data_IF_065451296893
#
_entry.id   IF_065451296893
#
_cell.length_a   1.000
_cell.length_b   1.000
_cell.length_c   1.000
_cell.angle_alpha   90.00
_cell.angle_beta   90.00
_cell.angle_gamma   90.00
#
_symmetry.space_group_name_H-M   'P 1'
#
loop_
_entity.id
_entity.type
_entity.pdbx_description
1 polymer ?
#
# COMPACT_ATOMS: atom_id res chain seq x y z
N UNK A 1 -5.43 20.70 -8.76
CA UNK A 1 -4.28 20.03 -7.69
C UNK A 1 -3.54 19.13 -8.73
N UNK A 2 -2.81 18.61 -8.71
CA UNK A 2 -1.46 18.07 -9.25
C UNK A 2 -1.53 16.58 -8.00
N UNK A 3 -0.93 15.31 -8.64
CA UNK A 3 -1.52 13.97 -8.11
C UNK A 3 -0.45 14.50 -6.79
N UNK A 4 0.68 14.92 -6.56
CA UNK A 4 1.60 14.98 -5.31
C UNK A 4 0.89 16.07 -4.25
N UNK A 5 0.33 16.89 -4.70
CA UNK A 5 -0.75 17.32 -3.72
C UNK A 5 -1.95 16.65 -2.99
N UNK A 6 -2.21 16.09 -4.01
CA UNK A 6 -3.49 15.27 -3.78
C UNK A 6 -3.11 14.07 -2.83
N UNK A 7 -1.80 13.37 -3.09
CA UNK A 7 -1.39 12.23 -2.30
C UNK A 7 -0.88 12.75 -0.51
N UNK A 8 -0.20 14.09 -0.74
CA UNK A 8 -0.24 14.60 0.33
C UNK A 8 -1.78 15.01 1.37
N UNK A 9 -2.30 15.52 0.61
CA UNK A 9 -3.77 16.36 1.26
C UNK A 9 -4.40 14.67 1.74
N UNK A 10 -4.10 13.59 0.93
CA UNK A 10 -4.80 12.38 1.42
C UNK A 10 -4.26 12.04 2.68
N UNK A 11 -2.54 11.91 2.42
CA UNK A 11 -1.73 11.41 3.46
C UNK A 11 -2.31 11.98 4.91
N UNK A 12 -2.46 13.44 4.88
CA UNK A 12 -3.24 14.36 6.23
C UNK A 12 -4.26 13.51 7.10
N UNK A 13 -5.17 13.63 5.53
CA UNK A 13 -6.72 13.11 5.97
C UNK A 13 -6.37 12.04 6.82
N UNK A 14 -5.81 10.60 6.42
CA UNK A 14 -5.73 9.41 7.46
C UNK A 14 -4.81 9.61 8.36
N UNK A 15 -4.38 10.19 8.29
CA UNK A 15 -3.67 10.93 10.00
C UNK A 15 -4.18 11.11 10.72
N UNK A 16 -5.16 12.05 10.27
CA UNK A 16 -5.98 12.88 11.28
C UNK A 16 -6.93 11.59 11.53
N UNK A 17 -7.66 10.49 10.62
CA UNK A 17 -8.06 9.72 10.98
C UNK A 17 -7.95 8.68 12.19
N UNK A 18 -6.40 8.17 12.02
CA UNK A 18 -5.65 7.36 12.76
C UNK A 18 -5.00 7.90 14.13
N UNK A 19 -4.46 9.34 14.26
CA UNK A 19 -4.03 9.98 15.12
C UNK A 19 -5.20 10.40 16.62
N UNK A 20 -4.88 10.06 17.63
CA UNK A 20 -5.44 10.29 18.97
C UNK A 20 -5.44 11.69 19.34
N UNK A 21 -4.25 12.37 19.03
CA UNK A 21 -4.03 13.69 19.61
C UNK A 21 -3.97 14.88 18.09
N UNK A 22 -5.23 15.32 17.89
CA UNK A 22 -5.28 16.33 16.17
C UNK A 22 -4.50 17.35 16.43
N UNK A 23 -3.89 17.99 17.85
CA UNK A 23 -3.22 19.22 17.67
C UNK A 23 -1.66 19.15 16.91
N UNK A 24 -1.57 18.29 16.82
CA UNK A 24 0.32 18.15 15.89
C UNK A 24 -0.09 17.98 14.75
N UNK A 25 -0.99 17.94 13.87
CA UNK A 25 -1.15 17.72 12.16
C UNK A 25 -1.23 19.24 11.73
N UNK A 26 -0.03 19.35 10.88
CA UNK A 26 -0.08 20.51 10.34
C UNK A 26 -1.31 20.73 9.13
N UNK A 27 -2.06 21.98 9.26
CA UNK A 27 -2.80 22.08 7.70
C UNK A 27 -1.89 22.94 6.75
N UNK A 28 -0.61 22.81 6.63
CA UNK A 28 -0.06 23.41 5.31
C UNK A 28 0.49 22.08 4.35
N UNK A 29 0.08 22.18 3.50
CA UNK A 29 -0.22 20.95 2.50
C UNK A 29 1.77 20.62 1.86
N UNK A 30 2.97 21.70 2.50
CA UNK A 30 3.81 21.89 1.82
C UNK A 30 5.15 21.29 2.87
N UNK A 31 4.39 20.72 4.13
CA UNK A 31 4.72 19.76 5.05
C UNK A 31 4.85 18.41 5.06
N UNK A 32 3.83 18.15 4.34
CA UNK A 32 3.69 16.38 3.42
C UNK A 32 5.04 16.49 2.40
N UNK A 33 5.78 15.30 2.35
CA UNK A 33 6.11 14.84 1.39
C UNK A 33 5.77 13.70 0.72
N UNK A 34 5.60 14.14 -0.64
CA UNK A 34 4.93 13.20 -1.39
C UNK A 34 5.44 11.67 -1.19
N UNK A 35 6.57 11.63 -1.35
CA UNK A 35 7.42 9.87 -0.59
C UNK A 35 6.39 9.33 0.34
N UNK A 36 6.93 10.90 1.32
CA UNK A 36 6.81 9.86 2.86
C UNK A 36 4.83 9.38 2.33
N UNK A 37 4.60 10.15 1.74
CA UNK A 37 3.08 9.92 1.75
C UNK A 37 2.35 9.05 1.25
N UNK A 38 3.49 8.57 0.17
CA UNK A 38 3.22 6.77 -0.92
C UNK A 38 3.33 5.70 -0.47
N UNK A 39 4.45 6.19 0.93
CA UNK A 39 5.28 4.78 1.46
C UNK A 39 3.92 4.44 2.72
N UNK A 40 3.43 5.83 3.23
CA UNK A 40 1.93 5.76 4.49
C UNK A 40 0.85 4.86 4.18
N UNK A 41 0.62 5.82 2.72
CA UNK A 41 -0.64 5.43 1.70
C UNK A 41 -0.87 3.94 1.93
N UNK A 42 0.67 3.35 1.15
CA UNK A 42 0.70 2.05 0.45
C UNK A 42 0.81 0.94 2.01
N UNK A 43 0.61 1.63 2.88
CA UNK A 43 0.42 0.68 4.18
C UNK A 43 -0.35 0.98 4.66
N UNK A 44 -1.50 1.97 4.94
CA UNK A 44 -2.90 2.21 5.05
C UNK A 44 -3.67 1.29 4.22
N UNK A 45 -3.66 1.52 2.97
CA UNK A 45 -4.12 0.37 2.16
C UNK A 45 -4.05 -0.68 2.39
N UNK A 46 -2.88 -1.15 2.29
CA UNK A 46 -2.57 -2.71 2.66
C UNK A 46 -3.11 -2.70 4.38
N UNK A 47 -3.18 -2.78 5.23
CA UNK A 47 -3.76 -2.51 6.49
C UNK A 47 -5.15 -2.77 6.47
N UNK A 48 -6.06 -1.80 5.57
CA UNK A 48 -7.24 -1.62 5.27
C UNK A 48 -7.69 -2.96 4.82
N UNK A 49 -6.89 -3.40 3.78
CA UNK A 49 -7.20 -4.70 2.34
C UNK A 49 -6.64 -5.40 3.43
N UNK A 50 -6.08 -5.61 4.40
CA UNK A 50 -6.13 -7.69 5.16
C UNK A 50 -6.94 -7.39 6.34
N UNK A 51 -7.55 -5.86 6.96
CA UNK A 51 -9.09 -6.48 7.80
C UNK A 51 -9.65 -6.95 6.83
N UNK A 52 -10.37 -6.25 5.53
CA UNK A 52 -11.38 -6.61 4.88
C UNK A 52 -11.19 -8.02 4.09
N UNK A 53 -10.43 -8.72 4.06
CA UNK A 53 -10.13 -9.89 4.14
C UNK A 53 -10.33 -10.67 4.99
N UNK A 54 -10.16 -10.53 6.22
CA UNK A 54 -10.41 -10.94 7.67
C UNK A 54 -9.14 -11.33 7.96
N UNK A 55 -8.27 -10.96 7.77
CA UNK A 55 -6.56 -11.68 7.96
C UNK A 55 -6.31 -11.12 9.00
N UNK A 56 -5.08 -11.80 9.54
CA UNK A 56 -4.62 -11.23 10.99
C UNK A 56 -2.79 -11.45 11.03
N UNK A 57 -2.25 -10.47 10.55
CA UNK A 57 -0.38 -10.56 10.68
C UNK A 57 0.22 -11.27 11.71
N UNK A 58 -0.91 -11.19 12.84
CA UNK A 58 -0.37 -11.50 14.35
C UNK A 58 -0.46 -13.33 14.35
N UNK A 59 -1.28 -13.71 13.64
CA UNK A 59 -1.72 -15.24 13.45
C UNK A 59 -0.67 -15.73 12.57
N UNK A 60 -0.83 -15.31 11.26
CA UNK A 60 0.14 -15.49 10.26
C UNK A 60 1.48 -15.63 10.72
N UNK A 61 1.99 -14.64 11.35
CA UNK A 61 3.44 -14.84 11.88
C UNK A 61 3.51 -16.15 13.01
N UNK A 62 2.94 -16.68 13.56
CA UNK A 62 2.72 -18.06 14.34
C UNK A 62 2.86 -19.02 13.44
N UNK A 63 1.44 -19.23 12.45
CA UNK A 63 0.89 -20.23 11.83
C UNK A 63 1.41 -20.33 10.04
N UNK A 64 1.84 -18.67 9.67
CA UNK A 64 2.48 -18.96 8.28
C UNK A 64 3.31 -17.48 7.61
N UNK A 65 4.34 -17.52 8.47
CA UNK A 65 5.02 -16.75 7.94
C UNK A 65 5.72 -16.31 7.05
N UNK A 66 5.39 -17.08 5.89
CA UNK A 66 5.77 -16.10 4.40
C UNK A 66 4.56 -15.57 4.16
N UNK A 67 3.65 -15.48 4.69
CA UNK A 67 2.28 -15.08 4.45
C UNK A 67 2.38 -13.09 4.58
N UNK A 68 3.16 -12.90 5.73
CA UNK A 68 3.97 -11.56 5.93
C UNK A 68 4.70 -10.75 4.47
N UNK A 69 5.18 -11.93 3.95
CA UNK A 69 6.33 -11.69 2.61
C UNK A 69 4.79 -11.19 1.22
N UNK A 70 3.70 -11.76 1.40
CA UNK A 70 2.97 -11.28 0.18
C UNK A 70 2.08 -9.90 0.69
N UNK A 71 2.40 -10.40 1.99
CA UNK A 71 1.23 -8.55 2.15
C UNK A 71 2.78 -7.22 2.08
N UNK A 72 3.78 -7.92 2.26
CA UNK A 72 4.84 -6.85 1.52
C UNK A 72 4.69 -6.67 0.41
N UNK A 73 4.80 -7.77 -0.58
CA UNK A 73 4.79 -7.51 -1.90
C UNK A 73 3.35 -6.45 -2.33
N UNK A 74 2.36 -7.18 -1.81
CA UNK A 74 1.14 -6.11 -1.91
C UNK A 74 1.35 -4.41 -1.74
N UNK A 75 2.27 -4.50 -0.79
CA UNK A 75 1.99 -3.00 -0.33
C UNK A 75 3.18 -2.32 -1.72
N UNK A 76 4.34 -2.98 -1.82
CA UNK A 76 5.11 -2.93 -2.35
C UNK A 76 4.41 -2.44 -4.03
N UNK A 77 3.35 -3.29 -4.38
CA UNK A 77 2.88 -3.01 -5.11
C UNK A 77 1.42 -1.63 -5.67
N UNK A 78 0.77 -1.39 -4.80
CA UNK A 78 0.32 -0.25 -4.22
C UNK A 78 1.38 1.16 -4.17
N UNK A 79 2.36 1.03 -3.49
CA UNK A 79 3.45 1.93 -3.44
C UNK A 79 4.21 2.21 -5.06
N UNK A 80 4.28 1.27 -5.73
CA UNK A 80 4.72 1.32 -7.32
C UNK A 80 3.13 2.47 -7.90
N UNK A 81 2.30 1.97 -7.60
CA UNK A 81 1.23 2.66 -8.46
C UNK A 81 0.84 3.87 -8.04
N UNK A 82 1.22 4.81 -6.69
CA UNK A 82 1.11 5.60 -6.35
C UNK A 82 2.51 6.37 -6.76
N UNK A 83 3.89 5.85 -6.95
CA UNK A 83 4.63 6.31 -7.51
C UNK A 83 4.57 6.48 -9.04
N UNK A 84 3.71 5.83 -9.90
CA UNK A 84 3.49 6.20 -11.66
C UNK A 84 3.11 7.42 -11.86
N UNK A 85 1.92 7.57 -11.00
CA UNK A 85 1.87 9.69 -11.62
C UNK A 85 2.87 10.50 -10.83
N UNK A 86 3.30 9.97 -9.54
CA UNK A 86 4.57 10.75 -9.08
C UNK A 86 6.18 10.79 -10.01
N UNK A 87 6.44 10.11 -10.60
CA UNK A 87 7.21 10.12 -11.95
C UNK A 87 7.11 11.07 -12.35
N UNK A 88 5.67 11.32 -13.40
CA UNK A 88 5.41 12.33 -14.27
C UNK A 88 5.76 13.60 -13.93
N UNK A 89 5.48 13.89 -12.44
CA UNK A 89 5.81 14.98 -11.78
C UNK A 89 7.23 15.35 -11.45
N UNK A 90 8.49 14.31 -12.03
CA UNK A 90 9.86 14.48 -11.88
C UNK A 90 9.96 14.23 -10.15
N UNK A 91 8.88 13.55 -9.51
CA UNK A 91 9.45 12.78 -8.32
C UNK A 91 9.85 11.37 -8.84
N UNK A 92 11.23 10.94 -8.17
CA UNK A 92 12.05 9.77 -8.25
C UNK A 92 11.86 8.59 -6.85
N UNK A 93 11.10 7.49 -7.38
CA UNK A 93 10.86 6.47 -6.14
C UNK A 93 12.18 6.20 -5.49
N UNK A 94 12.53 5.67 -4.50
CA UNK A 94 13.07 5.12 -3.47
C UNK A 94 12.65 3.56 -2.84
N UNK A 95 13.28 3.28 -4.10
CA UNK A 95 12.03 1.26 -3.85
C UNK A 95 13.00 0.90 -3.08
N UNK A 96 14.52 0.54 -2.51
CA UNK A 96 15.17 0.23 -1.70
C UNK A 96 14.35 0.83 -0.34
N UNK A 97 14.43 1.55 0.06
CA UNK A 97 13.95 2.16 1.54
C UNK A 97 12.46 2.38 1.63
N UNK A 98 11.84 2.18 0.34
CA UNK A 98 10.65 2.05 0.54
C UNK A 98 10.12 0.64 0.87
N UNK A 99 10.83 -0.54 0.47
CA UNK A 99 10.46 -1.88 1.27
C UNK A 99 11.21 -1.87 2.71
N UNK A 100 11.82 -1.28 2.86
CA UNK A 100 12.23 -1.38 4.61
C UNK A 100 11.10 -0.17 5.12
N UNK A 101 10.84 1.16 5.06
CA UNK A 101 10.12 1.22 5.25
C UNK A 101 8.34 0.63 5.62
N UNK A 102 8.16 0.11 4.27
CA UNK A 102 6.54 -0.12 4.60
C UNK A 102 7.13 -1.75 5.34
N UNK A 103 7.95 -2.70 5.12
CA UNK A 103 8.07 -3.92 6.28
C UNK A 103 7.99 -3.31 7.27
N UNK A 104 8.71 -2.36 8.00
CA UNK A 104 8.52 -2.19 9.27
C UNK A 104 7.46 -1.24 10.62
N UNK A 105 6.87 -0.83 8.66
CA UNK A 105 5.39 0.12 9.28
C UNK A 105 4.06 -0.83 9.34
N UNK A 106 4.23 -1.71 8.50
CA UNK A 106 3.37 -2.69 8.74
C UNK A 106 3.63 -4.01 9.86
N UNK A 107 4.71 -4.70 10.15
CA UNK A 107 5.10 -5.58 10.78
C UNK A 107 5.99 -5.00 12.16
N UNK A 108 5.35 -4.32 13.08
CA UNK A 108 5.88 -3.42 14.47
C UNK A 108 6.42 -5.21 15.19
N UNK A 109 7.48 -4.76 15.65
CA UNK A 109 7.76 -5.70 16.99
C UNK A 109 8.37 -7.35 16.10
N UNK A 110 8.67 -7.40 14.70
CA UNK A 110 9.59 -8.43 14.23
C UNK A 110 11.06 -7.92 14.87
N UNK A 111 12.21 -9.02 14.58
CA UNK A 111 13.44 -9.14 15.05
C UNK A 111 14.20 -8.71 13.46
N UNK A 112 15.52 -8.03 13.46
CA UNK A 112 15.54 -7.64 12.08
C UNK A 112 15.90 -9.11 11.18
N UNK A 113 16.16 -10.21 11.99
CA UNK A 113 15.97 -11.43 10.90
C UNK A 113 14.91 -11.68 9.90
N UNK A 114 13.38 -11.57 11.15
CA UNK A 114 12.29 -11.72 10.40
C UNK A 114 12.00 -10.42 9.34
N UNK A 115 12.59 -9.23 9.48
CA UNK A 115 12.03 -8.41 8.37
C UNK A 115 13.32 -8.43 7.66
N UNK A 116 14.48 -9.05 7.28
CA UNK A 116 15.08 -9.25 6.03
C UNK A 116 14.39 -10.39 5.24
N UNK A 117 13.89 -11.48 6.29
CA UNK A 117 13.30 -12.76 5.44
C UNK A 117 12.02 -12.40 4.77
N UNK A 118 11.17 -11.20 4.97
CA UNK A 118 10.29 -10.66 4.10
C UNK A 118 10.32 -9.85 3.42
N UNK A 119 11.23 -8.85 3.39
CA UNK A 119 11.31 -7.95 2.56
C UNK A 119 12.74 -8.64 1.20
N UNK A 120 13.10 -9.52 1.52
CA UNK A 120 13.77 -10.37 0.35
C UNK A 120 12.72 -11.66 -0.16
N UNK A 121 12.12 -11.98 0.88
CA UNK A 121 10.66 -13.01 -0.12
C UNK A 121 9.60 -11.89 -1.29
N UNK A 122 9.33 -11.05 0.15
CA UNK A 122 8.31 -10.26 -0.73
C UNK A 122 8.87 -9.60 -1.70
N UNK A 123 10.02 -8.78 -1.92
CA UNK A 123 10.84 -8.10 -2.82
C UNK A 123 10.64 -9.22 -4.23
N UNK A 124 11.09 -10.56 -4.25
CA UNK A 124 11.27 -11.78 -4.96
C UNK A 124 9.73 -11.42 -5.69
N UNK A 125 8.62 -11.61 -4.67
CA UNK A 125 7.28 -12.05 -5.30
C UNK A 125 6.63 -10.56 -5.99
N UNK A 126 7.05 -9.26 -5.23
CA UNK A 126 6.61 -8.08 -6.07
C UNK A 126 7.01 -8.37 -7.85
N UNK A 127 8.64 -8.75 -7.71
CA UNK A 127 9.34 -8.99 -9.31
C UNK A 127 8.46 -9.97 -10.20
N UNK A 128 7.83 -11.05 -9.31
CA UNK A 128 7.24 -12.00 -10.04
C UNK A 128 6.18 -11.98 -10.65
N UNK A 129 5.39 -10.67 -10.11
CA UNK A 129 4.23 -10.23 -10.40
C UNK A 129 4.17 -9.08 -11.36
N UNK A 130 5.59 -8.26 -11.44
CA UNK A 130 5.69 -7.48 -12.04
C UNK A 130 6.43 -7.88 -13.50
N UNK A 131 6.59 -9.01 -13.75
CA UNK A 131 7.36 -9.36 -14.98
C UNK A 131 6.60 -10.32 -15.08
N UNK A 132 5.76 -10.93 -14.56
CA UNK A 132 4.53 -11.65 -15.04
C UNK A 132 3.86 -10.99 -16.17
N UNK A 133 3.84 -11.86 -17.79
CA UNK A 133 3.15 -11.24 -19.23
C UNK A 133 1.73 -12.26 -18.75
N UNK A 134 1.13 -13.23 -18.20
CA UNK A 134 0.30 -14.13 -17.88
C UNK A 134 -0.47 -12.92 -17.82
N UNK A 135 -1.91 -13.57 -18.84
CA UNK A 135 -3.18 -12.39 -18.90
C UNK A 135 -4.19 -12.08 -17.34
N UNK A 136 -3.73 -12.98 -16.24
CA UNK A 136 -4.54 -12.90 -14.93
C UNK A 136 -3.93 -11.84 -14.09
N UNK A 137 -2.77 -11.92 -14.93
CA UNK A 137 -1.45 -11.34 -13.58
C UNK A 137 -1.63 -9.63 -14.27
N UNK A 138 -1.60 -9.69 -15.80
CA UNK A 138 -1.66 -8.35 -16.39
C UNK A 138 -2.93 -7.58 -15.66
N UNK A 139 -4.10 -8.02 -15.81
CA UNK A 139 -5.38 -7.83 -15.49
C UNK A 139 -5.50 -7.24 -13.67
N UNK A 140 -4.78 -7.93 -12.98
CA UNK A 140 -4.48 -8.12 -11.98
C UNK A 140 -4.07 -7.01 -11.24
N UNK A 141 -3.12 -6.44 -12.44
CA UNK A 141 -1.99 -5.52 -11.91
C UNK A 141 -3.13 -3.96 -12.37
N UNK A 142 -3.74 -3.83 -13.51
CA UNK A 142 -4.66 -2.86 -14.01
C UNK A 142 -5.59 -3.00 -12.63
N UNK A 143 -6.08 -3.83 -12.45
CA UNK A 143 -7.29 -3.53 -11.22
C UNK A 143 -7.05 -2.99 -10.25
N UNK A 144 -5.80 -3.38 -10.10
CA UNK A 144 -4.82 -2.84 -8.59
C UNK A 144 -4.54 -1.16 -8.42
N UNK A 145 -4.42 -0.92 -9.80
CA UNK A 145 -4.19 0.54 -10.65
C UNK A 145 -4.96 1.57 -10.46
N UNK A 146 -6.19 0.55 -11.32
CA UNK A 146 -7.21 1.86 -11.15
C UNK A 146 -7.89 1.63 -9.45
N UNK A 147 -7.96 0.69 -9.17
CA UNK A 147 -7.83 1.04 -7.32
C UNK A 147 -7.15 1.97 -6.71
N UNK A 148 -6.12 1.75 -6.82
CA UNK A 148 -4.96 2.94 -6.38
C UNK A 148 -5.52 4.23 -6.71
N UNK A 149 -6.05 4.63 -7.96
CA UNK A 149 -6.29 5.82 -8.06
C UNK A 149 -7.27 6.38 -8.13
N UNK A 150 -8.67 5.49 -7.93
CA UNK A 150 -9.81 5.47 -7.45
C UNK A 150 -9.56 5.89 -5.83
N UNK A 151 -9.00 5.49 -5.08
CA UNK A 151 -8.58 5.46 -4.00
C UNK A 151 -8.20 7.02 -3.51
N UNK A 152 -7.04 7.60 -3.99
CA UNK A 152 -6.55 8.53 -4.33
C UNK A 152 -7.17 9.87 -4.56
N UNK A 153 -8.41 9.48 -5.81
CA UNK A 153 -9.49 11.07 -6.60
C UNK A 153 -10.51 11.03 -5.13
N UNK A 154 -11.36 9.89 -4.89
CA UNK A 154 -12.56 9.57 -4.26
C UNK A 154 -11.79 10.11 -2.91
N UNK A 155 -10.75 10.10 -2.39
CA UNK A 155 -10.53 10.60 -1.00
C UNK A 155 -10.15 12.15 -1.06
N UNK A 156 -10.10 13.15 -2.23
CA UNK A 156 -9.30 13.90 -1.97
C UNK A 156 -10.65 14.84 -2.98
N UNK A 157 -11.16 14.56 -3.63
CA UNK A 157 -12.18 15.46 -4.33
C UNK A 157 -13.79 14.62 -3.90
N UNK A 158 -14.50 15.91 -3.45
CA UNK A 158 -15.54 16.10 -3.45
C UNK A 158 -17.14 15.88 -4.35
N UNK A 159 -16.47 16.18 -5.32
CA UNK A 159 -17.17 16.17 -6.64
C UNK A 159 -17.41 14.00 -6.90
N UNK A 160 -16.81 13.43 -6.63
CA UNK A 160 -16.85 11.78 -6.92
C UNK A 160 -17.99 11.59 -5.95
N UNK A 161 -18.95 10.54 -7.12
CA UNK A 161 -20.10 9.87 -6.42
C UNK A 161 -19.90 8.61 -5.21
N UNK A 162 -18.68 8.64 -4.79
CA UNK A 162 -18.64 7.99 -4.00
C UNK A 162 -17.17 8.47 -2.93
N UNK A 163 -17.06 7.66 -1.68
CA UNK A 163 -15.83 8.21 -1.07
C UNK A 163 -14.75 6.79 -0.87
N UNK A 164 -13.58 7.43 -0.42
CA UNK A 164 -12.51 6.58 -0.34
C UNK A 164 -12.54 4.74 0.02
N UNK A 165 -13.56 4.89 1.00
CA UNK A 165 -14.16 3.93 2.17
C UNK A 165 -14.78 3.06 1.04
N UNK A 166 -15.47 2.87 -0.07
CA UNK A 166 -16.34 2.44 -1.07
C UNK A 166 -15.28 1.50 -2.03
N UNK A 167 -13.93 1.97 -1.93
CA UNK A 167 -13.26 1.71 -2.62
C UNK A 167 -12.24 0.43 -1.99
N UNK A 168 -11.99 0.36 -0.85
CA UNK A 168 -11.56 -0.43 0.15
C UNK A 168 -11.63 -2.16 0.30
N UNK A 169 -12.98 -2.63 0.12
CA UNK A 169 -13.57 -3.59 -0.64
C UNK A 169 -12.78 -4.31 -1.50
N UNK A 170 -12.58 -3.30 -2.96
CA UNK A 170 -12.10 -4.01 -3.86
C UNK A 170 -10.36 -4.31 -3.41
N UNK A 171 -9.92 -3.46 -2.20
CA UNK A 171 -8.12 -3.76 -1.91
C UNK A 171 -8.42 -5.06 -1.12
N UNK A 172 -9.15 -5.58 -0.55
CA UNK A 172 -9.37 -6.54 0.16
C UNK A 172 -9.52 -7.71 -1.00
N UNK A 173 -10.48 -7.62 -1.75
CA UNK A 173 -10.90 -8.61 -2.64
C UNK A 173 -9.09 -9.16 -3.43
N UNK A 174 -8.64 -8.06 -3.81
CA UNK A 174 -7.05 -8.29 -4.82
C UNK A 174 -6.17 -8.64 -3.76
N UNK A 175 -6.53 -8.39 -2.55
CA UNK A 175 -4.82 -9.28 -1.93
C UNK A 175 -5.52 -10.46 -1.18
N UNK A 176 -6.62 -10.69 -0.90
CA UNK A 176 -7.53 -12.51 -1.21
C UNK A 176 -6.68 -12.92 -2.43
N UNK A 177 -6.96 -12.46 -3.48
CA UNK A 177 -6.34 -13.12 -4.72
C UNK A 177 -4.99 -12.95 -4.70
N UNK A 178 -4.21 -12.06 -3.80
CA UNK A 178 -2.72 -12.31 -4.06
C UNK A 178 -2.16 -13.65 -3.27
N UNK A 179 -2.81 -13.71 -1.64
CA UNK A 179 -2.89 -14.28 -0.78
C UNK A 179 -2.84 -15.87 -1.27
N UNK A 180 -3.86 -16.14 -1.90
CA UNK A 180 -4.56 -17.59 -2.37
C UNK A 180 -3.72 -18.20 -3.74
N UNK A 181 -3.25 -17.19 -4.29
CA UNK A 181 -2.06 -17.17 -5.73
C UNK A 181 -0.77 -18.18 -4.91
N UNK A 182 -0.34 -17.07 -4.13
CA UNK A 182 1.00 -17.60 -2.95
C UNK A 182 0.79 -18.54 -1.74
N UNK A 183 -0.33 -19.13 -1.24
CA UNK A 183 -0.65 -20.16 -0.20
C UNK A 183 -0.22 -21.07 -1.08
N UNK A 184 -0.42 -21.14 -2.59
CA UNK A 184 -0.56 -22.97 -2.79
C UNK A 184 1.22 -23.31 -3.21
N UNK A 185 2.08 -23.18 -2.55
CA UNK A 185 3.44 -23.47 -2.72
C UNK A 185 4.08 -24.05 -1.22
#
# INVERSE_FOLDING_TARGET
MNFSERLSFLYALCLNETSNDKSSISTDLQDYDPLEAANYLACYITFKAIREAERSPADERLENFDMLSVYHAYAMLVYAFLMLPLGEEGVVPDTEAAAVIIAKTLFAGLSGEEWAEIIESGSNKFRLIAEARQEHWVDYRQDLDKATVAFVIAGTDEETPFDKDDVIPMFGALLSMLCEAFASD
#
